data_IF_254638017962
#
_entry.id   IF_254638017962
#
_cell.length_a   1.000
_cell.length_b   1.000
_cell.length_c   1.000
_cell.angle_alpha   90.00
_cell.angle_beta   90.00
_cell.angle_gamma   90.00
#
_symmetry.space_group_name_H-M   'P 1'
#
loop_
_entity.id
_entity.type
_entity.pdbx_description
1 polymer ?
#
# COMPACT_ATOMS: atom_id res chain seq x y z
N UNK A 1 -3.92 7.42 -9.41
CA UNK A 1 -5.08 7.48 -10.08
C UNK A 1 -5.17 6.70 -11.44
N UNK A 2 -4.30 6.08 -11.73
CA UNK A 2 -4.11 5.01 -12.92
C UNK A 2 -4.38 3.88 -12.65
N UNK A 3 -4.03 3.32 -11.64
CA UNK A 3 -4.80 2.27 -11.48
C UNK A 3 -6.16 2.32 -11.30
N UNK A 4 -6.81 2.84 -10.61
CA UNK A 4 -8.18 3.16 -10.53
C UNK A 4 -8.92 3.23 -12.30
N UNK A 5 -8.40 4.08 -12.90
CA UNK A 5 -8.78 4.18 -14.47
C UNK A 5 -8.96 2.63 -15.04
N UNK A 6 -7.99 1.64 -14.28
CA UNK A 6 -7.54 0.29 -14.99
C UNK A 6 -8.93 -0.41 -14.29
N UNK A 7 -8.96 -0.59 -13.00
CA UNK A 7 -10.04 -0.81 -12.08
C UNK A 7 -11.32 -0.33 -12.86
N UNK A 8 -11.54 0.82 -13.04
CA UNK A 8 -12.75 1.07 -14.00
C UNK A 8 -13.43 0.68 -15.17
N UNK A 9 -12.11 0.34 -15.69
CA UNK A 9 -12.02 0.16 -17.55
C UNK A 9 -12.26 -1.81 -17.25
N UNK A 10 -11.15 -2.34 -16.47
CA UNK A 10 -11.23 -3.93 -16.35
C UNK A 10 -11.94 -5.05 -15.77
N UNK A 11 -11.91 -4.12 -14.07
CA UNK A 11 -12.64 -5.18 -13.27
C UNK A 11 -13.88 -4.51 -12.73
N UNK A 12 -14.11 -3.30 -12.61
CA UNK A 12 -15.48 -3.20 -11.79
C UNK A 12 -16.65 -3.22 -12.96
N UNK A 13 -16.74 -3.66 -14.39
CA UNK A 13 -17.55 -3.97 -15.34
C UNK A 13 -17.86 -5.51 -15.12
N UNK A 14 -17.37 -6.52 -14.92
CA UNK A 14 -16.88 -7.80 -14.57
C UNK A 14 -17.57 -8.20 -13.39
N UNK A 15 -17.30 -7.62 -12.23
CA UNK A 15 -17.41 -7.70 -11.15
C UNK A 15 -18.73 -7.27 -10.67
N UNK A 16 -19.35 -6.00 -10.78
CA UNK A 16 -20.81 -5.31 -10.94
C UNK A 16 -21.55 -5.41 -11.83
N UNK A 17 -21.46 -6.79 -12.63
CA UNK A 17 -22.98 -6.53 -13.89
C UNK A 17 -24.09 -5.89 -13.45
N UNK A 18 -24.87 -4.70 -14.33
CA UNK A 18 -25.76 -4.15 -14.06
C UNK A 18 -25.50 -2.46 -13.21
N UNK A 19 -24.30 -2.49 -13.16
CA UNK A 19 -24.12 -1.20 -12.76
C UNK A 19 -23.15 -0.38 -13.94
N UNK A 20 -23.56 1.14 -14.14
CA UNK A 20 -22.86 1.80 -15.33
C UNK A 20 -21.85 2.41 -14.43
N UNK A 21 -20.77 1.83 -14.94
CA UNK A 21 -19.56 2.52 -14.32
C UNK A 21 -19.34 3.87 -15.78
N UNK A 22 -19.89 4.37 -16.86
CA UNK A 22 -19.38 5.18 -17.53
C UNK A 22 -19.31 6.68 -16.80
N UNK A 23 -20.35 6.61 -16.01
CA UNK A 23 -20.38 7.98 -14.48
C UNK A 23 -19.25 8.00 -14.11
N UNK A 24 -18.78 6.89 -13.57
CA UNK A 24 -17.78 6.93 -12.78
C UNK A 24 -16.40 7.90 -12.96
N UNK A 25 -16.02 9.12 -12.42
CA UNK A 25 -15.13 9.89 -13.00
C UNK A 25 -14.24 9.99 -11.54
N UNK A 26 -12.70 9.79 -12.87
CA UNK A 26 -11.50 10.15 -11.76
C UNK A 26 -10.56 11.37 -12.09
N UNK A 27 -10.78 11.91 -10.81
CA UNK A 27 -10.17 13.39 -11.01
C UNK A 27 -8.84 13.78 -10.21
N UNK A 28 -8.20 14.24 -10.95
CA UNK A 28 -6.73 14.36 -10.73
C UNK A 28 -6.55 15.93 -10.29
N UNK A 29 -6.12 16.05 -8.93
CA UNK A 29 -5.79 17.29 -8.58
C UNK A 29 -4.43 17.31 -8.31
N UNK A 30 -3.77 18.30 -8.88
CA UNK A 30 -2.29 18.46 -8.82
C UNK A 30 -2.07 19.89 -8.41
N UNK A 31 -1.19 20.10 -7.43
CA UNK A 31 -1.11 21.99 -6.97
C UNK A 31 0.03 22.52 -8.19
N UNK A 32 0.83 21.60 -8.71
CA UNK A 32 1.73 22.06 -9.98
C UNK A 32 1.45 21.98 -10.77
N UNK A 33 2.49 22.67 -12.01
CA UNK A 33 2.08 22.60 -13.15
C UNK A 33 1.84 21.21 -14.26
N UNK A 34 2.62 20.15 -13.42
CA UNK A 34 2.75 18.89 -14.33
C UNK A 34 2.24 17.94 -13.63
N UNK A 35 1.80 16.90 -13.98
CA UNK A 35 2.11 15.41 -13.51
C UNK A 35 3.52 15.29 -13.36
N UNK A 36 3.99 14.33 -12.11
CA UNK A 36 5.45 14.31 -12.02
C UNK A 36 6.32 15.40 -12.48
N UNK A 37 5.93 16.64 -11.63
CA UNK A 37 6.95 17.67 -12.01
C UNK A 37 8.53 17.36 -11.55
N UNK A 38 8.64 16.83 -10.53
CA UNK A 38 10.38 16.59 -10.43
C UNK A 38 11.01 15.61 -11.65
N UNK A 39 10.22 14.98 -12.63
CA UNK A 39 10.91 14.48 -13.54
C UNK A 39 10.49 15.17 -14.66
N UNK A 40 11.29 14.66 -16.02
CA UNK A 40 11.64 15.21 -17.45
C UNK A 40 10.30 15.67 -18.09
N UNK A 41 10.70 16.72 -18.31
CA UNK A 41 9.49 17.44 -19.76
C UNK A 41 8.96 15.95 -20.14
N UNK A 42 10.07 14.96 -21.26
CA UNK A 42 9.48 13.82 -21.73
C UNK A 42 8.03 13.10 -20.64
N UNK A 43 8.71 12.55 -19.46
CA UNK A 43 7.99 11.90 -18.58
C UNK A 43 6.56 12.68 -18.08
N UNK A 44 6.59 14.22 -18.13
CA UNK A 44 5.87 15.25 -17.17
C UNK A 44 4.55 14.99 -18.63
N UNK A 45 4.56 15.06 -19.90
CA UNK A 45 4.01 15.28 -20.91
C UNK A 45 3.14 13.57 -21.35
N UNK A 46 3.65 12.74 -20.95
CA UNK A 46 3.97 11.22 -21.14
C UNK A 46 2.97 10.66 -20.07
N UNK A 47 3.34 11.37 -19.14
CA UNK A 47 2.35 11.53 -17.24
C UNK A 47 0.60 11.54 -17.85
N UNK A 48 0.59 13.12 -18.43
CA UNK A 48 -0.47 13.57 -18.61
C UNK A 48 -1.18 12.93 -19.52
N UNK A 49 -1.31 12.40 -21.04
CA UNK A 49 -1.31 12.10 -21.78
C UNK A 49 -1.59 10.48 -21.37
N UNK A 50 -1.17 9.35 -20.92
CA UNK A 50 -1.55 8.41 -20.60
C UNK A 50 -2.90 8.43 -19.64
N UNK A 51 -2.42 9.26 -18.63
CA UNK A 51 -3.68 9.23 -17.69
C UNK A 51 -5.07 10.14 -18.52
N UNK A 52 -4.95 10.72 -19.26
CA UNK A 52 -5.86 11.67 -20.41
C UNK A 52 -6.48 10.56 -20.96
N UNK A 53 -5.80 9.66 -21.94
CA UNK A 53 -6.42 8.51 -22.39
C UNK A 53 -6.75 7.44 -21.73
N UNK A 54 -6.68 7.09 -20.36
CA UNK A 54 -7.39 6.42 -19.79
C UNK A 54 -8.58 7.11 -18.71
N UNK A 55 -8.75 8.84 -19.38
CA UNK A 55 -10.44 9.08 -19.00
C UNK A 55 -9.92 9.34 -17.55
N UNK A 56 -8.38 10.08 -16.79
CA UNK A 56 -8.77 10.85 -15.87
C UNK A 56 -8.56 12.10 -16.03
N UNK A 57 -9.61 13.24 -15.58
CA UNK A 57 -9.53 14.54 -15.56
C UNK A 57 -8.69 14.83 -14.60
N UNK A 58 -7.86 15.81 -15.21
CA UNK A 58 -6.13 16.52 -14.60
C UNK A 58 -6.80 17.83 -14.24
N UNK A 59 -6.41 18.75 -13.25
CA UNK A 59 -6.48 19.69 -12.24
C UNK A 59 -5.25 20.08 -12.48
N UNK A 60 -4.58 20.62 -13.25
CA UNK A 60 -3.10 21.40 -12.45
C UNK A 60 -3.13 22.70 -11.77
N UNK A 61 -2.17 23.30 -11.12
CA UNK A 61 -2.28 24.31 -10.78
C UNK A 61 -3.46 25.16 -9.64
N UNK A 62 -4.13 23.57 -9.14
CA UNK A 62 -4.98 23.77 -8.34
C UNK A 62 -5.04 23.03 -7.03
N UNK A 63 -5.33 23.43 -5.74
CA UNK A 63 -5.17 23.24 -4.49
C UNK A 63 -6.25 22.70 -4.09
N UNK A 64 -6.89 22.15 -3.63
CA UNK A 64 -8.13 21.32 -2.29
C UNK A 64 -8.13 22.60 -1.23
N UNK A 65 -9.11 23.30 -0.66
CA UNK A 65 -9.21 24.41 0.25
C UNK A 65 -10.11 23.29 1.04
N UNK A 66 -11.13 22.78 1.12
CA UNK A 66 -11.81 21.88 2.03
C UNK A 66 -12.47 20.67 1.63
N UNK A 67 -13.12 20.05 2.45
CA UNK A 67 -13.78 18.65 2.15
C UNK A 67 -14.43 18.44 3.26
N UNK A 68 -15.97 18.59 3.11
CA UNK A 68 -16.70 18.34 4.29
C UNK A 68 -17.14 16.67 4.43
N UNK A 69 -16.61 15.69 3.46
CA UNK A 69 -17.13 14.27 3.27
C UNK A 69 -18.10 14.34 2.24
N UNK A 70 -19.03 15.61 1.41
CA UNK A 70 -19.20 15.45 0.54
C UNK A 70 -19.29 16.34 -0.73
N UNK A 71 -18.64 17.51 -0.40
CA UNK A 71 -18.23 18.20 -0.74
C UNK A 71 -16.76 18.74 -1.29
N UNK A 72 -15.86 18.53 -2.32
CA UNK A 72 -14.61 18.77 -2.40
C UNK A 72 -14.49 20.86 -2.58
N UNK A 73 -13.76 21.84 -2.18
CA UNK A 73 -13.99 22.97 -2.56
C UNK A 73 -12.44 23.38 -3.15
N UNK A 74 -12.28 23.56 -4.45
CA UNK A 74 -11.08 23.92 -4.92
C UNK A 74 -10.65 25.66 -4.69
N UNK A 75 -9.55 25.92 -4.98
CA UNK A 75 -8.91 26.91 -4.56
C UNK A 75 -9.26 28.08 -5.41
N UNK A 76 -9.91 27.69 -6.63
CA UNK A 76 -10.69 28.37 -7.68
C UNK A 76 -12.10 28.14 -7.50
N UNK A 77 -12.60 28.42 -6.47
CA UNK A 77 -14.12 28.03 -6.10
C UNK A 77 -14.87 26.95 -6.64
N UNK A 78 -14.56 26.25 -7.35
CA UNK A 78 -14.89 25.17 -7.75
C UNK A 78 -15.11 23.86 -6.84
N UNK A 79 -17.06 23.96 -6.82
CA UNK A 79 -17.21 23.01 -6.01
C UNK A 79 -17.45 21.02 -6.73
N UNK A 80 -16.65 19.93 -6.30
CA UNK A 80 -16.87 18.53 -6.82
C UNK A 80 -17.69 17.73 -5.74
N UNK A 81 -18.82 17.59 -6.31
CA UNK A 81 -19.71 16.60 -5.27
C UNK A 81 -18.84 15.15 -5.63
N UNK A 82 -18.40 14.91 -4.46
CA UNK A 82 -17.32 13.44 -4.34
C UNK A 82 -17.76 12.96 -2.68
N UNK A 83 -18.03 11.42 -2.58
CA UNK A 83 -18.18 10.81 -1.30
C UNK A 83 -16.43 10.33 -1.04
N UNK A 84 -15.43 10.12 -2.18
CA UNK A 84 -14.35 9.40 -2.29
C UNK A 84 -13.15 10.59 -2.06
N UNK A 85 -12.65 10.84 -1.44
CA UNK A 85 -11.10 11.86 -1.47
C UNK A 85 -9.87 10.68 -1.19
N UNK A 86 -8.90 10.66 -2.25
CA UNK A 86 -7.92 10.11 -1.72
C UNK A 86 -6.79 11.15 -1.76
N UNK A 87 -6.32 11.23 -0.29
CA UNK A 87 -5.18 12.87 -0.49
C UNK A 87 -3.82 11.90 -0.38
N UNK A 88 -3.38 12.35 -1.24
CA UNK A 88 -1.68 11.62 -1.55
C UNK A 88 -0.83 12.31 -1.69
N UNK A 89 -0.89 13.76 -1.49
CA UNK A 89 -0.24 15.01 -1.41
C UNK A 89 0.42 15.59 -0.15
N UNK A 90 1.65 15.87 -0.15
CA UNK A 90 2.16 16.85 0.84
C UNK A 90 2.49 15.82 2.05
N UNK A 91 3.73 15.91 3.16
CA UNK A 91 4.04 15.33 4.18
C UNK A 91 4.73 16.29 4.83
N UNK A 92 4.46 15.90 6.24
CA UNK A 92 4.57 17.10 7.09
C UNK A 92 5.72 16.05 8.00
N UNK A 93 6.63 16.62 8.81
CA UNK A 93 7.21 15.96 9.94
C UNK A 93 6.33 15.94 11.21
N UNK A 94 6.44 14.75 11.82
CA UNK A 94 5.98 15.18 13.48
C UNK A 94 6.90 16.11 14.05
N UNK A 95 5.86 17.14 14.82
CA UNK A 95 6.38 17.91 15.70
C UNK A 95 7.23 17.23 16.97
N UNK A 96 7.81 17.37 17.39
CA UNK A 96 8.92 17.12 18.37
C UNK A 96 9.37 18.12 19.25
N UNK A 97 8.78 18.01 20.41
CA UNK A 97 8.98 18.75 21.69
C UNK A 97 10.49 19.30 21.98
N UNK A 98 11.03 19.85 22.55
CA UNK A 98 12.17 19.81 23.06
C UNK A 98 13.24 20.54 22.15
N UNK A 99 12.88 20.64 20.79
CA UNK A 99 14.02 21.68 20.16
C UNK A 99 13.40 23.28 20.04
N UNK A 100 14.43 23.62 19.54
CA UNK A 100 14.74 25.27 19.68
C UNK A 100 13.43 25.54 18.16
N UNK A 101 12.48 26.47 17.92
CA UNK A 101 11.84 26.70 17.00
C UNK A 101 12.56 27.11 15.82
N UNK A 102 14.31 27.36 15.78
CA UNK A 102 14.78 27.67 14.55
C UNK A 102 15.49 26.81 13.83
N UNK A 103 15.75 25.16 14.51
CA UNK A 103 15.98 23.87 13.74
C UNK A 103 14.91 23.68 13.38
N UNK A 104 13.56 23.83 13.45
CA UNK A 104 12.05 23.28 12.97
C UNK A 104 11.75 24.11 11.69
N UNK A 105 11.69 23.12 10.83
CA UNK A 105 10.86 24.24 9.56
C UNK A 105 9.65 24.32 9.24
N UNK A 106 8.82 25.02 8.52
CA UNK A 106 7.38 25.23 8.27
C UNK A 106 7.08 23.92 8.01
N UNK A 107 7.49 22.77 7.77
CA UNK A 107 7.16 21.29 7.40
C UNK A 107 7.85 20.55 8.45
N UNK A 108 7.79 20.49 9.50
CA UNK A 108 8.38 20.47 11.11
C UNK A 108 9.49 19.01 10.78
N UNK A 109 9.97 19.34 9.38
CA UNK A 109 11.23 18.89 9.34
C UNK A 109 12.47 19.35 10.22
N UNK A 110 13.59 18.60 10.81
CA UNK A 110 14.46 19.19 11.93
C UNK A 110 15.74 19.53 11.20
N UNK A 111 16.14 20.49 11.22
CA UNK A 111 17.35 21.03 10.60
C UNK A 111 18.53 20.14 10.91
N UNK A 112 19.52 19.36 10.05
CA UNK A 112 20.54 18.86 10.30
C UNK A 112 21.98 18.89 9.61
N UNK A 113 22.87 18.33 9.99
CA UNK A 113 24.44 19.12 9.31
C UNK A 113 24.68 17.54 8.53
N UNK A 114 25.70 17.76 7.70
CA UNK A 114 26.10 16.74 6.91
C UNK A 114 26.10 15.30 7.48
N UNK A 115 26.34 15.13 8.59
CA UNK A 115 26.58 13.58 8.85
C UNK A 115 25.42 13.39 9.67
N UNK A 116 24.11 14.07 9.59
CA UNK A 116 22.87 13.62 10.30
C UNK A 116 22.30 14.03 11.56
N UNK A 117 23.16 14.77 12.19
CA UNK A 117 23.04 15.18 13.30
C UNK A 117 22.25 16.45 13.49
N UNK A 118 21.66 16.94 14.09
CA UNK A 118 20.38 17.94 14.68
C UNK A 118 21.39 19.26 15.12
N UNK A 119 21.09 19.98 14.52
CA UNK A 119 21.68 21.04 14.52
C UNK A 119 21.59 21.53 16.14
N UNK A 120 22.54 22.21 16.92
CA UNK A 120 21.94 22.41 18.42
C UNK A 120 22.05 21.45 19.48
N UNK A 121 22.25 20.00 18.78
CA UNK A 121 22.49 18.69 19.71
C UNK A 121 24.07 17.89 19.59
N UNK A 122 24.36 17.46 20.88
CA UNK A 122 25.29 16.62 20.37
C UNK A 122 25.14 14.97 20.51
N UNK A 123 24.30 14.89 20.77
CA UNK A 123 23.79 13.02 20.95
C UNK A 123 22.65 12.79 19.76
N UNK A 124 21.68 13.61 18.99
CA UNK A 124 20.42 13.58 18.70
C UNK A 124 21.00 13.51 16.85
N UNK A 125 20.75 12.42 16.40
CA UNK A 125 20.48 12.01 14.69
C UNK A 125 19.40 12.21 14.07
N UNK A 126 19.00 12.75 12.57
CA UNK A 126 17.62 12.33 12.14
C UNK A 126 17.90 12.21 10.71
N UNK A 127 16.78 11.44 10.13
CA UNK A 127 17.38 10.84 8.82
C UNK A 127 15.99 10.53 8.27
N UNK A 128 16.15 10.34 7.13
CA UNK A 128 14.86 10.56 5.85
C UNK A 128 14.12 11.45 5.72
N UNK A 129 12.74 10.82 6.07
CA UNK A 129 11.71 12.76 5.78
C UNK A 129 11.63 13.93 6.55
N UNK A 130 12.01 13.38 7.57
CA UNK A 130 11.94 14.24 8.98
C UNK A 130 13.25 14.79 8.99
N UNK A 131 14.29 14.64 8.48
CA UNK A 131 15.72 15.64 8.30
C UNK A 131 15.27 16.80 6.82
N UNK A 132 15.97 17.68 7.51
CA UNK A 132 16.12 18.57 6.59
C UNK A 132 17.87 19.07 6.68
N UNK A 133 18.15 17.97 5.27
CA UNK A 133 19.70 18.39 5.03
C UNK A 133 20.14 18.60 3.94
N UNK A 134 20.72 20.13 4.23
CA UNK A 134 21.35 21.47 3.08
C UNK A 134 22.46 20.47 2.51
N UNK A 135 22.81 20.69 1.13
CA UNK A 135 24.37 20.30 0.25
C UNK A 135 24.22 21.03 -0.77
N UNK A 136 25.62 21.00 -1.43
CA UNK A 136 25.76 22.32 -2.54
C UNK A 136 24.79 21.33 -3.74
N UNK A 137 24.42 19.80 -3.92
CA UNK A 137 23.59 19.78 -4.82
C UNK A 137 22.48 19.56 -4.54
N UNK A 138 22.00 20.02 -3.44
CA UNK A 138 20.50 19.80 -2.62
C UNK A 138 19.76 21.04 -1.83
N UNK A 139 19.89 22.36 -1.86
CA UNK A 139 20.79 23.61 -1.43
C UNK A 139 18.95 23.72 -0.43
N UNK A 140 17.83 23.48 -0.79
CA UNK A 140 16.57 22.94 -0.32
C UNK A 140 16.23 21.56 -0.21
N UNK A 141 17.17 21.19 0.73
CA UNK A 141 16.87 19.55 1.55
C UNK A 141 17.24 18.52 0.14
N UNK A 142 17.62 17.34 0.55
CA UNK A 142 17.19 16.18 -0.42
C UNK A 142 15.60 15.83 -0.78
N UNK A 143 15.21 15.08 -1.30
CA UNK A 143 14.25 14.60 -1.87
C UNK A 143 13.75 13.62 -0.88
N UNK A 144 12.00 13.59 -0.55
CA UNK A 144 11.88 12.51 0.72
C UNK A 144 11.80 11.34 -0.21
N UNK A 145 12.44 10.42 -0.49
CA UNK A 145 12.78 9.28 -1.29
C UNK A 145 13.35 8.36 0.03
N UNK A 146 12.53 6.71 -0.40
CA UNK A 146 13.17 5.84 0.55
C UNK A 146 14.89 5.58 -0.04
N UNK A 147 14.92 5.46 -1.17
CA UNK A 147 16.84 5.91 -0.96
C UNK A 147 17.41 6.81 -0.62
N UNK A 148 17.37 7.69 -0.43
CA UNK A 148 17.97 8.86 0.34
C UNK A 148 18.15 8.74 1.76
N UNK A 149 16.92 8.17 2.63
CA UNK A 149 16.83 7.68 3.88
C UNK A 149 17.91 6.08 4.22
N UNK A 150 17.72 5.34 3.17
CA UNK A 150 18.43 4.13 3.31
C UNK A 150 19.89 4.24 3.05
N UNK A 151 20.26 5.08 1.99
CA UNK A 151 21.60 6.31 1.91
C UNK A 151 22.01 6.80 3.15
N UNK A 152 21.32 7.71 3.60
CA UNK A 152 21.71 8.37 4.87
C UNK A 152 22.27 7.49 6.54
N UNK A 153 21.12 6.51 6.27
CA UNK A 153 21.02 5.52 7.17
C UNK A 153 22.28 4.87 7.36
N UNK A 154 23.26 4.19 6.00
CA UNK A 154 24.17 3.09 5.52
C UNK A 154 25.46 4.07 6.45
N UNK A 155 25.28 5.59 6.03
CA UNK A 155 26.48 6.42 5.94
C UNK A 155 26.01 6.89 7.40
N UNK A 156 25.18 7.15 7.83
CA UNK A 156 25.28 7.30 9.37
C UNK A 156 25.49 6.28 10.34
N UNK A 157 25.26 5.31 9.90
CA UNK A 157 26.39 3.84 10.88
C UNK A 157 27.81 3.74 10.80
N UNK A 158 28.07 4.46 10.07
CA UNK A 158 29.43 4.04 9.33
C UNK A 158 29.98 5.35 10.01
N UNK A 159 29.57 6.43 10.39
CA UNK A 159 30.13 7.52 11.33
C UNK A 159 29.63 7.38 12.77
N UNK A 160 28.44 7.02 13.20
CA UNK A 160 28.45 6.44 14.52
C UNK A 160 29.79 5.62 15.07
N UNK A 161 30.31 4.38 14.70
CA UNK A 161 31.19 3.96 14.65
C UNK A 161 32.62 4.74 14.59
N UNK A 162 32.75 5.58 13.77
CA UNK A 162 33.69 7.00 13.72
C UNK A 162 33.92 7.64 14.69
N UNK A 163 32.37 8.16 15.06
CA UNK A 163 32.32 9.58 16.38
C UNK A 163 32.62 8.31 17.61
N UNK A 164 32.49 7.04 17.79
CA UNK A 164 33.13 6.38 19.05
C UNK A 164 34.16 6.12 18.76
N UNK A 165 35.20 5.43 17.72
CA UNK A 165 36.52 5.42 17.54
C UNK A 165 37.21 6.60 17.46
N UNK A 166 36.77 7.74 17.83
CA UNK A 166 37.33 9.15 17.19
C UNK A 166 38.09 9.12 15.75
N UNK A 167 37.42 8.84 15.29
CA UNK A 167 37.51 8.94 13.60
C UNK A 167 37.50 9.82 13.25
N UNK A 168 38.02 10.44 11.87
CA UNK A 168 36.74 11.21 11.35
C UNK A 168 35.62 10.95 9.78
N UNK A 169 34.76 11.73 10.35
CA UNK A 169 33.36 11.71 9.58
C UNK A 169 33.46 11.52 8.08
N UNK A 170 31.95 11.08 7.47
CA UNK A 170 31.96 11.64 6.11
C UNK A 170 30.81 12.38 5.96
N UNK A 171 30.82 13.21 5.52
CA UNK A 171 29.86 13.75 4.22
C UNK A 171 28.82 12.86 3.95
N UNK A 172 27.53 13.43 4.24
CA UNK A 172 26.51 12.98 2.92
C UNK A 172 26.41 13.79 1.59
N UNK A 173 26.30 13.14 0.74
CA UNK A 173 25.36 13.95 -0.18
C UNK A 173 25.19 12.53 -1.21
N UNK A 174 23.44 13.30 -1.89
CA UNK A 174 23.32 12.15 -2.28
C UNK A 174 23.24 11.99 -4.07
N UNK A 175 23.55 11.30 -4.23
CA UNK A 175 23.27 10.64 -5.87
C UNK A 175 22.14 10.22 -6.35
N UNK A 176 21.46 10.93 -7.46
CA UNK A 176 20.37 10.62 -7.83
C UNK A 176 20.87 9.48 -8.72
N UNK A 177 20.46 8.36 -9.13
CA UNK A 177 20.28 7.29 -9.83
C UNK A 177 19.01 7.40 -11.11
N UNK A 178 17.83 8.47 -10.97
CA UNK A 178 16.97 8.37 -11.87
C UNK A 178 15.82 7.82 -10.80
N UNK A 179 14.88 8.74 -11.55
CA UNK A 179 13.25 8.18 -11.17
C UNK A 179 12.32 7.65 -12.11
N UNK A 180 11.23 6.53 -11.85
CA UNK A 180 10.77 5.86 -12.37
C UNK A 180 9.47 6.07 -12.39
N UNK A 181 8.12 5.92 -12.65
CA UNK A 181 6.40 5.84 -12.73
C UNK A 181 6.15 5.23 -13.46
N UNK A 182 5.11 3.92 -12.53
CA UNK A 182 4.25 3.36 -13.41
C UNK A 182 3.17 4.68 -12.96
N UNK A 183 2.32 4.77 -14.67
CA UNK A 183 0.96 5.19 -14.75
C UNK A 183 -0.08 4.15 -14.98
N UNK A 184 0.18 2.74 -15.84
CA UNK A 184 -0.41 1.91 -15.80
C UNK A 184 0.11 0.96 -16.20
N UNK A 185 -0.71 -0.01 -16.18
CA UNK A 185 -0.77 -1.50 -17.74
C UNK A 185 0.21 -1.19 -18.64
N UNK A 186 1.56 -1.47 -19.06
CA UNK A 186 2.23 -0.85 -19.83
C UNK A 186 2.57 0.16 -20.15
N UNK A 187 2.59 1.38 -19.27
CA UNK A 187 2.20 2.54 -19.00
C UNK A 187 3.39 3.25 -18.00
N UNK A 188 4.30 3.48 -18.73
CA UNK A 188 5.62 4.09 -17.47
C UNK A 188 6.00 5.23 -18.30
N UNK A 189 7.28 5.38 -17.37
CA UNK A 189 8.04 6.61 -17.56
C UNK A 189 9.41 6.12 -17.04
N UNK A 190 10.54 6.86 -17.43
CA UNK A 190 11.89 6.15 -16.87
C UNK A 190 12.55 7.47 -17.20
N UNK A 191 13.35 8.14 -16.02
CA UNK A 191 14.31 9.17 -16.49
C UNK A 191 15.48 8.71 -15.54
N UNK A 192 16.70 8.32 -16.59
CA UNK A 192 17.58 8.53 -15.61
C UNK A 192 18.67 9.56 -16.34
N UNK A 193 19.96 10.05 -15.58
CA UNK A 193 20.71 10.82 -16.18
C UNK A 193 20.95 10.92 -17.47
N UNK A 194 21.48 10.10 -18.07
CA UNK A 194 21.34 10.25 -19.30
C UNK A 194 20.06 9.31 -20.54
N UNK A 195 19.37 8.87 -20.21
CA UNK A 195 18.30 8.52 -21.03
C UNK A 195 17.31 8.22 -20.21
N UNK A 196 16.26 9.05 -21.28
CA UNK A 196 14.79 9.17 -20.94
C UNK A 196 13.82 8.16 -22.05
N UNK A 197 12.64 7.83 -21.35
CA UNK A 197 11.81 6.91 -22.09
C UNK A 197 10.38 6.65 -21.53
N UNK A 198 9.53 5.30 -22.51
CA UNK A 198 7.96 5.57 -21.92
C UNK A 198 7.83 4.54 -22.55
N UNK A 199 6.49 4.31 -21.89
CA UNK A 199 5.59 3.53 -22.57
C UNK A 199 6.10 1.92 -21.64
N UNK A 200 5.97 0.88 -22.94
CA UNK A 200 6.03 -0.28 -22.63
C UNK A 200 7.29 -0.85 -22.12
N UNK A 201 8.53 -0.12 -22.94
CA UNK A 201 9.75 -0.84 -22.40
C UNK A 201 10.73 0.20 -21.02
N UNK A 202 9.71 0.81 -21.00
CA UNK A 202 9.81 1.76 -19.59
C UNK A 202 9.46 1.17 -18.87
N UNK A 203 8.11 0.61 -18.87
CA UNK A 203 7.47 -0.67 -17.88
C UNK A 203 8.27 -1.80 -17.55
N UNK A 204 8.64 -2.30 -18.67
CA UNK A 204 9.58 -3.73 -18.56
C UNK A 204 10.69 -3.34 -17.65
N UNK A 205 11.34 -2.06 -17.90
CA UNK A 205 12.56 -1.81 -16.87
C UNK A 205 12.31 -1.16 -15.61
N UNK A 206 11.24 -0.85 -15.38
CA UNK A 206 10.36 -0.54 -14.14
C UNK A 206 10.07 -1.99 -13.24
N UNK A 207 9.54 -3.17 -14.05
CA UNK A 207 9.27 -4.39 -13.52
C UNK A 207 10.78 -5.07 -13.00
N UNK A 208 11.53 -4.73 -13.59
CA UNK A 208 12.93 -5.44 -13.76
C UNK A 208 13.58 -5.22 -12.54
N UNK A 209 13.76 -3.49 -12.31
CA UNK A 209 14.61 -2.60 -11.49
C UNK A 209 13.60 -3.25 -10.12
N UNK A 210 12.43 -3.06 -10.19
CA UNK A 210 11.54 -3.46 -8.43
C UNK A 210 11.64 -4.74 -8.16
N UNK A 211 11.64 -5.72 -9.06
CA UNK A 211 12.11 -6.97 -8.75
C UNK A 211 13.47 -7.75 -8.59
N UNK A 212 14.50 -6.50 -8.16
CA UNK A 212 15.96 -6.97 -8.01
C UNK A 212 15.82 -5.98 -6.52
N UNK A 213 14.78 -5.05 -6.63
CA UNK A 213 15.33 -4.20 -5.21
C UNK A 213 14.29 -4.72 -4.30
N UNK A 214 13.43 -6.15 -4.42
CA UNK A 214 12.89 -6.53 -3.16
C UNK A 214 13.61 -7.55 -2.46
N UNK A 215 14.05 -6.63 -1.19
CA UNK A 215 15.08 -7.65 -0.83
C UNK A 215 14.11 -9.29 -0.34
N UNK A 216 14.99 -10.12 0.22
CA UNK A 216 15.05 -11.34 1.06
C UNK A 216 13.95 -12.28 0.82
N UNK A 217 14.25 -13.03 -0.52
CA UNK A 217 13.33 -14.19 -0.82
C UNK A 217 13.88 -14.81 -1.34
N UNK A 218 14.31 -16.01 -1.26
CA UNK A 218 14.57 -17.36 -2.47
C UNK A 218 14.42 -17.45 -3.60
N UNK A 219 12.99 -16.64 -3.77
CA UNK A 219 12.32 -17.52 -4.83
C UNK A 219 11.56 -16.07 -5.42
N UNK A 220 12.23 -15.00 -5.79
CA UNK A 220 12.31 -13.80 -6.67
C UNK A 220 11.59 -14.11 -7.91
N UNK A 221 11.82 -15.23 -8.21
CA UNK A 221 11.18 -15.76 -9.97
C UNK A 221 9.84 -16.38 -9.46
N UNK A 222 9.37 -17.06 -8.99
CA UNK A 222 7.95 -17.30 -8.25
C UNK A 222 7.29 -15.83 -8.38
N UNK A 223 7.71 -14.81 -7.20
CA UNK A 223 6.90 -13.74 -7.23
C UNK A 223 6.49 -13.18 -8.67
N UNK A 224 7.65 -13.05 -9.77
CA UNK A 224 7.73 -12.47 -10.63
C UNK A 224 6.94 -13.54 -11.97
N UNK A 225 6.35 -14.95 -11.90
CA UNK A 225 5.52 -15.72 -12.19
C UNK A 225 4.19 -15.34 -12.32
N UNK A 226 4.28 -15.08 -10.35
CA UNK A 226 2.44 -15.15 -10.00
C UNK A 226 2.01 -13.84 -10.37
N UNK A 227 3.14 -13.21 -10.36
CA UNK A 227 2.57 -11.59 -10.99
C UNK A 227 2.24 -11.80 -12.50
N UNK A 228 3.52 -12.69 -13.20
CA UNK A 228 2.91 -12.40 -14.82
C UNK A 228 2.08 -13.04 -14.63
N UNK A 229 1.65 -14.11 -14.10
CA UNK A 229 0.13 -14.90 -14.28
C UNK A 229 -1.48 -13.97 -14.10
N UNK A 230 -1.20 -13.00 -12.72
CA UNK A 230 -2.10 -12.26 -12.54
C UNK A 230 -2.17 -11.10 -13.58
N UNK A 231 -1.37 -10.56 -14.00
CA UNK A 231 -1.24 -9.73 -14.97
C UNK A 231 -1.76 -10.04 -16.64
N UNK A 232 -1.18 -11.39 -16.88
CA UNK A 232 -2.14 -11.97 -18.22
C UNK A 232 -3.91 -12.51 -17.93
N UNK A 233 -4.05 -13.11 -16.73
CA UNK A 233 -5.56 -13.28 -16.37
C UNK A 233 -6.33 -12.66 -15.66
N UNK A 234 -5.89 -11.16 -15.84
CA UNK A 234 -6.61 -10.18 -15.29
C UNK A 234 -7.71 -10.25 -13.97
N UNK A 235 -7.35 -11.25 -13.63
CA UNK A 235 -8.05 -12.17 -12.58
C UNK A 235 -6.96 -11.26 -10.87
N UNK A 236 -7.85 -10.53 -10.11
CA UNK A 236 -7.80 -10.32 -8.35
C UNK A 236 -8.04 -11.52 -8.17
N UNK A 237 -6.90 -12.33 -7.55
CA UNK A 237 -7.71 -13.73 -6.68
C UNK A 237 -8.58 -13.21 -5.28
N UNK A 238 -9.79 -13.71 -5.06
CA UNK A 238 -10.64 -13.20 -4.00
C UNK A 238 -11.02 -12.42 -3.73
N UNK A 239 -11.82 -11.23 -4.68
CA UNK A 239 -13.01 -10.37 -4.48
C UNK A 239 -14.14 -10.61 -4.35
N UNK A 240 -14.83 -10.90 -2.84
CA UNK A 240 -16.08 -11.65 -2.67
C UNK A 240 -16.96 -10.45 -2.57
N UNK A 241 -17.37 -10.38 -3.61
CA UNK A 241 -18.78 -9.19 -3.79
C UNK A 241 -20.10 -9.63 -3.25
N UNK A 242 -20.50 -9.16 -2.38
CA UNK A 242 -22.20 -9.32 -1.51
C UNK A 242 -22.48 -7.84 -1.96
N UNK A 243 -23.92 -8.99 -2.87
CA UNK A 243 -24.73 -7.89 -3.50
C UNK A 243 -25.75 -7.17 -1.92
N UNK A 244 -25.41 -5.81 -1.63
CA UNK A 244 -26.36 -5.33 -1.12
C UNK A 244 -27.69 -5.46 -1.72
N UNK A 245 -28.99 -6.09 -1.26
CA UNK A 245 -30.43 -6.01 -1.88
C UNK A 245 -30.80 -5.27 -1.61
N UNK A 246 -30.96 -4.60 -2.17
CA UNK A 246 -32.49 -2.80 -2.00
C UNK A 246 -33.44 -3.36 -1.41
N UNK A 247 -33.89 -2.99 -0.36
CA UNK A 247 -34.99 -3.29 0.77
C UNK A 247 -35.89 -2.35 -0.42
N UNK A 248 -37.49 -2.70 -0.79
CA UNK A 248 -38.57 -2.34 -1.19
C UNK A 248 -39.53 -3.82 -1.12
N UNK A 249 -40.33 -3.53 -0.64
CA UNK A 249 -41.49 -4.23 -0.57
C UNK A 249 -41.71 -5.84 0.12
N UNK A 250 -42.25 -5.66 0.60
CA UNK A 250 -43.16 -7.23 1.41
C UNK A 250 -43.94 -7.52 0.51
N UNK A 251 -43.51 -9.13 0.05
CA UNK A 251 -44.69 -10.09 -0.19
C UNK A 251 -43.90 -11.57 0.41
N UNK A 252 -44.69 -12.10 0.85
CA UNK A 252 -44.28 -13.45 1.90
C UNK A 252 -43.40 -14.56 1.19
N UNK A 253 -42.39 -14.17 2.41
CA UNK A 253 -41.16 -14.84 2.71
C UNK A 253 -41.40 -16.02 3.24
N UNK A 254 -41.65 -17.32 3.02
CA UNK A 254 -41.96 -19.23 3.32
C UNK A 254 -41.18 -19.63 2.09
N UNK A 255 -39.74 -20.11 2.09
CA UNK A 255 -39.38 -21.27 1.79
C UNK A 255 -37.84 -21.13 1.99
N UNK A 256 -37.47 -20.15 1.82
CA UNK A 256 -35.53 -19.78 2.16
C UNK A 256 -35.41 -20.03 3.51
N UNK A 257 -36.38 -19.82 4.50
CA UNK A 257 -35.59 -19.43 5.94
C UNK A 257 -34.83 -20.64 6.84
N UNK A 258 -34.52 -21.76 5.87
CA UNK A 258 -34.42 -22.96 6.91
C UNK A 258 -32.62 -23.08 6.15
N UNK A 259 -31.89 -22.83 6.66
CA UNK A 259 -30.68 -23.93 6.72
C UNK A 259 -29.52 -22.55 6.80
N UNK A 260 -29.31 -21.60 7.42
CA UNK A 260 -28.01 -20.91 7.92
C UNK A 260 -28.40 -20.52 9.07
N UNK A 261 -28.11 -21.27 10.42
CA UNK A 261 -27.91 -21.10 11.56
C UNK A 261 -26.95 -19.78 11.92
N UNK A 262 -27.65 -18.54 12.33
CA UNK A 262 -26.76 -17.75 13.58
C UNK A 262 -25.55 -17.84 14.01
N UNK A 263 -24.30 -17.71 12.95
CA UNK A 263 -23.54 -16.11 13.87
C UNK A 263 -23.22 -15.34 12.97
N UNK A 264 -23.59 -13.70 13.33
CA UNK A 264 -22.93 -12.65 13.21
C UNK A 264 -21.42 -12.90 12.82
N UNK A 265 -20.86 -12.80 11.90
CA UNK A 265 -19.45 -12.55 11.72
C UNK A 265 -19.03 -11.63 12.19
N UNK A 266 -18.54 -11.04 13.50
CA UNK A 266 -17.67 -10.01 13.60
C UNK A 266 -16.51 -9.56 13.17
N UNK A 267 -16.23 -8.80 12.33
CA UNK A 267 -14.81 -8.39 12.20
C UNK A 267 -14.11 -7.79 13.28
N UNK A 268 -13.00 -7.99 13.08
CA UNK A 268 -12.42 -7.27 14.50
C UNK A 268 -11.09 -6.93 14.11
N UNK A 269 -10.61 -5.25 14.41
CA UNK A 269 -9.50 -4.18 13.87
C UNK A 269 -8.53 -4.61 14.73
N UNK A 270 -7.90 -5.75 15.03
CA UNK A 270 -7.17 -5.32 15.75
C UNK A 270 -5.66 -6.10 15.51
N UNK A 271 -4.33 -6.03 16.04
CA UNK A 271 -3.04 -6.63 15.37
C UNK A 271 -3.30 -8.39 15.55
N UNK A 272 -2.32 -9.03 14.37
CA UNK A 272 -2.34 -10.15 14.27
C UNK A 272 -2.22 -10.79 15.40
N UNK A 273 -0.73 -10.61 16.42
CA UNK A 273 -0.55 -10.85 17.87
C UNK A 273 -1.96 -10.71 18.84
N UNK A 274 -2.64 -9.34 18.78
CA UNK A 274 -3.54 -9.17 19.88
C UNK A 274 -4.81 -10.25 19.33
N UNK A 275 -5.07 -10.71 18.18
CA UNK A 275 -6.00 -11.71 17.45
C UNK A 275 -5.39 -13.33 18.30
N UNK A 276 -4.25 -13.44 17.88
CA UNK A 276 -3.82 -14.70 18.22
C UNK A 276 -3.82 -15.22 19.83
N UNK A 277 -3.70 -14.39 20.33
CA UNK A 277 -3.71 -14.13 22.09
C UNK A 277 -5.19 -14.51 22.39
N UNK A 278 -6.03 -13.23 22.10
CA UNK A 278 -7.62 -13.41 22.18
C UNK A 278 -8.06 -14.98 21.61
N UNK A 279 -7.82 -15.31 20.46
CA UNK A 279 -8.47 -17.07 20.09
C UNK A 279 -8.06 -18.10 21.00
N UNK A 280 -6.79 -17.97 21.56
CA UNK A 280 -6.01 -18.33 22.53
C UNK A 280 -6.79 -19.01 23.92
N UNK A 281 -6.60 -17.80 24.69
CA UNK A 281 -8.02 -17.69 25.71
C UNK A 281 -9.05 -17.80 25.00
N UNK A 282 -9.45 -18.16 24.23
CA UNK A 282 -10.90 -18.73 23.67
C UNK A 282 -10.95 -20.56 23.26
N UNK A 283 -9.84 -21.06 23.63
CA UNK A 283 -9.17 -22.58 23.55
C UNK A 283 -9.18 -22.78 21.73
N UNK A 284 -8.78 -21.84 21.02
CA UNK A 284 -8.34 -21.71 19.40
C UNK A 284 -6.65 -22.27 19.63
N UNK A 285 -5.88 -23.05 19.94
CA UNK A 285 -4.93 -23.33 20.27
C UNK A 285 -3.85 -24.24 19.18
N UNK A 286 -4.90 -24.77 18.14
CA UNK A 286 -4.20 -25.64 17.20
C UNK A 286 -3.52 -25.08 16.04
N UNK A 287 -2.68 -24.71 15.89
CA UNK A 287 -1.65 -23.94 14.67
C UNK A 287 -1.64 -24.38 13.42
N UNK A 288 -2.87 -24.21 12.61
CA UNK A 288 -3.12 -25.11 11.08
C UNK A 288 -1.83 -24.47 10.04
N UNK A 289 -1.46 -23.45 10.42
CA UNK A 289 -0.37 -23.31 9.51
C UNK A 289 0.82 -24.11 9.67
N UNK A 290 0.62 -24.74 10.89
CA UNK A 290 2.13 -25.74 11.01
C UNK A 290 1.72 -27.52 9.92
N UNK A 291 2.88 -27.90 9.49
CA UNK A 291 2.87 -28.69 8.86
C UNK A 291 1.98 -29.97 9.46
N UNK A 292 2.44 -30.20 10.36
CA UNK A 292 2.10 -31.79 11.38
C UNK A 292 0.78 -31.56 11.77
N UNK A 293 0.22 -30.05 11.63
CA UNK A 293 -1.45 -30.33 12.04
C UNK A 293 -2.27 -30.86 10.89
N UNK A 294 -1.97 -30.75 9.68
CA UNK A 294 -2.47 -30.84 8.62
C UNK A 294 -2.97 -32.29 8.13
N UNK A 295 -2.88 -33.42 8.86
CA UNK A 295 -3.25 -34.25 9.03
C UNK A 295 -4.09 -34.87 9.40
N UNK A 296 -4.93 -33.38 10.36
CA UNK A 296 -6.41 -33.29 10.91
C UNK A 296 -7.04 -32.97 10.22
N UNK A 297 -6.47 -31.66 9.16
CA UNK A 297 -7.66 -31.12 8.39
C UNK A 297 -8.39 -32.30 7.09
N UNK A 298 -7.16 -33.42 6.80
CA UNK A 298 -7.62 -34.62 6.34
C UNK A 298 -8.44 -34.95 6.42
N UNK A 299 -8.28 -35.27 7.60
CA UNK A 299 -10.08 -36.42 8.29
C UNK A 299 -11.21 -35.77 9.40
N UNK A 300 -10.59 -34.32 9.12
CA UNK A 300 -11.99 -33.70 10.22
C UNK A 300 -12.20 -32.82 9.11
N UNK A 301 -14.09 -32.28 9.20
CA UNK A 301 -14.75 -31.37 8.60
C UNK A 301 -14.48 -30.00 9.38
N UNK A 302 -14.06 -28.97 8.89
CA UNK A 302 -13.67 -27.70 9.77
C UNK A 302 -14.79 -26.54 9.18
N UNK A 303 -15.23 -25.85 10.02
CA UNK A 303 -16.11 -24.49 9.73
C UNK A 303 -15.35 -23.57 9.88
N UNK A 304 -15.57 -22.03 9.28
CA UNK A 304 -15.19 -21.15 10.13
C UNK A 304 -15.94 -20.40 11.44
N UNK A 305 -15.49 -20.28 12.06
CA UNK A 305 -16.42 -19.71 13.13
C UNK A 305 -15.92 -18.00 13.86
N UNK A 306 -15.20 -17.22 13.22
CA UNK A 306 -14.28 -16.05 13.69
C UNK A 306 -13.13 -15.66 12.31
N UNK A 307 -13.16 -14.42 12.46
CA UNK A 307 -12.66 -13.85 11.11
C UNK A 307 -11.66 -12.48 12.04
N UNK A 308 -10.48 -12.25 11.84
CA UNK A 308 -10.48 -11.39 12.50
C UNK A 308 -9.38 -10.23 10.92
N UNK A 309 -9.14 -9.07 10.93
CA UNK A 309 -8.56 -8.69 9.69
C UNK A 309 -7.95 -7.54 10.22
N UNK A 310 -6.65 -8.05 9.84
CA UNK A 310 -5.63 -6.65 9.81
C UNK A 310 -4.91 -6.23 8.74
N UNK A 311 -5.03 -4.52 8.83
CA UNK A 311 -4.31 -3.90 7.59
C UNK A 311 -2.93 -2.92 8.98
N UNK A 312 -1.66 -3.18 8.23
CA UNK A 312 -0.43 -2.49 8.94
C UNK A 312 -0.82 -0.84 8.70
N UNK A 313 -0.15 -0.19 9.61
CA UNK A 313 0.02 0.92 9.54
C UNK A 313 1.24 1.34 8.62
N UNK A 314 2.18 0.54 7.92
CA UNK A 314 3.47 0.65 7.93
C UNK A 314 3.69 -0.12 6.52
N UNK A 315 3.48 -1.15 5.93
CA UNK A 315 3.15 -1.29 4.98
C UNK A 315 1.63 -2.30 4.51
N UNK A 316 1.29 -2.11 3.39
CA UNK A 316 0.49 -2.35 2.95
C UNK A 316 0.23 -4.08 2.08
N UNK A 317 1.57 -4.52 2.71
CA UNK A 317 1.83 -6.21 2.13
C UNK A 317 1.81 -6.97 3.21
N UNK A 318 1.90 -6.51 4.50
CA UNK A 318 1.35 -6.74 5.36
C UNK A 318 -0.38 -7.05 6.23
N UNK A 319 -0.99 -7.45 5.32
CA UNK A 319 -2.04 -7.36 5.56
C UNK A 319 -2.27 -9.11 5.30
N UNK A 320 -2.63 -9.41 6.58
CA UNK A 320 -2.98 -10.93 7.25
C UNK A 320 -4.41 -10.60 7.87
N UNK A 321 -5.03 -12.24 7.33
CA UNK A 321 -6.62 -12.32 7.80
C UNK A 321 -6.12 -13.22 8.71
N UNK A 322 -6.94 -13.31 10.24
CA UNK A 322 -6.75 -15.17 10.96
C UNK A 322 -7.94 -15.28 10.95
N UNK A 323 -8.26 -16.59 11.07
CA UNK A 323 -9.33 -17.09 10.51
C UNK A 323 -9.24 -18.13 12.06
N UNK A 324 -10.44 -18.09 12.79
CA UNK A 324 -10.48 -19.45 13.72
C UNK A 324 -11.77 -20.53 13.13
N UNK A 325 -11.08 -21.75 12.89
CA UNK A 325 -11.76 -22.44 12.72
C UNK A 325 -12.24 -23.64 13.79
N UNK A 326 -13.28 -24.49 13.57
CA UNK A 326 -13.97 -25.24 14.12
C UNK A 326 -13.95 -26.50 13.65
N UNK A 327 -13.51 -28.37 14.12
CA UNK A 327 -14.12 -29.29 13.74
C UNK A 327 -14.90 -29.67 13.82
N UNK A 328 -16.04 -30.57 13.30
CA UNK A 328 -16.86 -31.37 13.94
C UNK A 328 -16.47 -32.62 14.76
N UNK A 329 -15.26 -32.92 14.70
CA UNK A 329 -14.85 -33.39 16.47
C UNK A 329 -13.97 -32.65 17.20
N UNK A 330 -14.67 -31.17 17.30
CA UNK A 330 -14.17 -30.67 18.67
C UNK A 330 -12.70 -29.91 18.59
N UNK A 331 -12.15 -30.03 17.07
CA UNK A 331 -10.81 -29.41 16.93
C UNK A 331 -11.20 -27.83 16.67
N UNK A 332 -10.78 -27.38 17.67
CA UNK A 332 -10.88 -25.37 17.62
C UNK A 332 -9.30 -25.17 17.28
N UNK A 333 -8.55 -24.46 16.05
CA UNK A 333 -7.35 -23.58 15.48
C UNK A 333 -7.81 -22.53 15.14
N UNK A 334 -6.30 -22.20 14.46
CA UNK A 334 -6.27 -20.87 14.16
C UNK A 334 -5.51 -21.19 12.79
N UNK A 335 -6.19 -20.41 11.79
CA UNK A 335 -5.60 -20.01 10.19
C UNK A 335 -4.77 -18.72 10.05
N UNK A 336 -3.87 -18.47 10.03
CA UNK A 336 -3.47 -16.76 9.69
C UNK A 336 -3.23 -17.27 8.15
N UNK A 337 -3.61 -16.08 7.27
CA UNK A 337 -3.42 -15.50 5.45
C UNK A 337 -2.85 -14.12 5.60
N UNK A 338 -1.66 -14.55 4.86
CA UNK A 338 -1.51 -12.60 3.94
C UNK A 338 -2.45 -12.74 2.87
N UNK A 339 -2.64 -11.13 2.71
CA UNK A 339 -3.30 -10.73 1.42
C UNK A 339 -2.02 -10.65 0.75
N UNK A 340 -2.48 -11.26 -0.66
CA UNK A 340 -1.59 -10.94 -2.35
C UNK A 340 -0.64 -12.22 -1.93
N UNK A 341 0.81 -11.38 -2.03
CA UNK A 341 1.89 -12.35 -2.47
C UNK A 341 2.23 -12.95 -0.95
N UNK A 342 1.93 -12.19 0.16
CA UNK A 342 2.39 -13.12 1.67
C UNK A 342 0.95 -14.49 1.66
N UNK A 343 0.36 -14.98 1.15
CA UNK A 343 -0.81 -15.89 1.10
C UNK A 343 0.06 -16.83 0.90
N UNK A 344 0.01 -18.19 1.76
CA UNK A 344 0.20 -19.95 1.17
C UNK A 344 -0.64 -20.05 0.71
N UNK A 345 -0.41 -20.43 -0.23
CA UNK A 345 -0.41 -21.62 -1.14
C UNK A 345 -1.20 -23.02 -0.83
N UNK A 346 -0.95 -23.23 0.58
CA UNK A 346 -1.53 -24.29 1.57
C UNK A 346 -2.73 -23.63 1.80
N UNK A 347 -2.45 -22.63 2.91
CA UNK A 347 -4.05 -21.66 3.61
C UNK A 347 -4.62 -21.89 2.74
N UNK A 348 -4.82 -21.44 1.21
CA UNK A 348 -5.52 -21.12 0.48
C UNK A 348 -6.45 -22.64 -0.12
N UNK A 349 -5.74 -23.76 -0.28
CA UNK A 349 -6.62 -25.13 -0.12
C UNK A 349 -7.04 -25.49 0.54
N UNK A 350 -6.95 -25.14 2.06
CA UNK A 350 -7.37 -25.17 3.15
C UNK A 350 -9.14 -24.34 3.17
N UNK A 351 -8.71 -23.32 3.15
CA UNK A 351 -10.05 -22.12 2.61
C UNK A 351 -10.81 -22.75 1.79
N UNK A 352 -10.26 -23.31 0.82
CA UNK A 352 -10.99 -23.34 -0.59
C UNK A 352 -11.52 -24.91 -0.10
N UNK A 353 -11.54 -25.81 0.61
CA UNK A 353 -12.46 -26.76 0.78
C UNK A 353 -12.91 -26.49 1.84
N UNK A 354 -13.07 -26.01 2.90
CA UNK A 354 -13.77 -25.68 3.89
C UNK A 354 -15.12 -24.76 3.00
N UNK A 355 -15.04 -23.75 2.44
CA UNK A 355 -16.08 -22.96 1.34
C UNK A 355 -16.11 -23.55 0.31
N UNK A 356 -15.89 -24.59 -0.64
CA UNK A 356 -16.54 -25.60 -1.52
C UNK A 356 -17.64 -26.67 -0.69
N UNK A 357 -17.79 -26.68 0.72
CA UNK A 357 -18.33 -27.86 1.23
C UNK A 357 -19.99 -27.49 1.70
N UNK A 358 -20.26 -26.49 1.10
CA UNK A 358 -21.48 -25.95 1.49
C UNK A 358 -22.38 -25.63 0.26
#
# INVERSE_FOLDING_TARGET
SGAFAEIKKDILPKDYRGIDFSRLNILLIEGTKNTLNSMSNTAQLSSRNYLEKMGVKIYTETFVKNYDGNILTLNTGVEIKTKTVIWAAGVTGNKIEGFSPEIITPTNRLKVNRINKVLESENIFALGDIAYMETPRYPKAHPQLANVAINQAKLLAKNLKNLEQNKPTKDFEYKDFGSMATIGRNKAVVDLPFIHFKGYFAWLTWIFVHLMLILSVKNKLIIFINWAWAYITKSTSLGLILSQQNERKNVEVSLLKVKIKNTPFKFHYATVSEALNKLSLEGFVTDFNLEKNYTKFETENFEIVDVYRYEGDTDPSDQAIVYAIESDAGTKGILVNGYGISSDSRTIKILEKILSKK
#
